data_IF_225050258777
#
_entry.id   IF_225050258777
#
_cell.length_a   1.000
_cell.length_b   1.000
_cell.length_c   1.000
_cell.angle_alpha   90.00
_cell.angle_beta   90.00
_cell.angle_gamma   90.00
#
_symmetry.space_group_name_H-M   'P 1'
#
loop_
_entity.id
_entity.type
_entity.pdbx_description
1 polymer ?
#
# COMPACT_ATOMS: atom_id res chain seq x y z
N UNK A 1 1.46 17.02 -44.05
CA UNK A 1 1.85 15.23 -43.34
C UNK A 1 2.20 15.28 -42.04
N UNK A 2 2.69 16.49 -41.19
CA UNK A 2 3.05 16.52 -40.08
C UNK A 2 2.18 16.29 -39.31
N UNK A 3 0.60 16.80 -39.24
CA UNK A 3 -0.07 16.74 -37.83
C UNK A 3 -0.84 15.10 -38.03
N UNK A 4 -0.71 14.27 -38.74
CA UNK A 4 -0.55 12.93 -37.97
C UNK A 4 0.37 12.15 -37.40
N UNK A 5 1.43 12.18 -37.97
CA UNK A 5 2.59 12.27 -36.76
C UNK A 5 2.89 12.11 -35.75
N UNK A 6 2.21 13.70 -35.72
CA UNK A 6 2.02 14.45 -34.17
C UNK A 6 0.86 13.69 -33.22
N UNK A 7 -0.27 13.74 -34.02
CA UNK A 7 -1.44 13.22 -33.09
C UNK A 7 -1.12 11.73 -32.76
N UNK A 8 -0.73 10.69 -34.01
CA UNK A 8 -0.08 9.61 -33.87
C UNK A 8 0.76 9.37 -31.99
N UNK A 9 1.88 10.22 -32.39
CA UNK A 9 3.03 10.18 -30.68
C UNK A 9 2.04 10.38 -29.80
N UNK A 10 0.78 11.35 -29.18
CA UNK A 10 0.43 11.88 -28.53
C UNK A 10 -0.53 10.49 -28.22
N UNK A 11 -1.25 10.02 -28.87
CA UNK A 11 -1.97 8.65 -28.61
C UNK A 11 -1.07 7.61 -28.13
N UNK A 12 0.03 6.78 -29.11
CA UNK A 12 0.73 6.17 -28.08
C UNK A 12 1.64 7.01 -26.79
N UNK A 13 1.25 7.68 -26.65
CA UNK A 13 2.20 8.01 -25.57
C UNK A 13 1.03 7.88 -23.94
N UNK A 14 -0.52 8.48 -24.73
CA UNK A 14 -1.73 8.47 -24.09
C UNK A 14 -1.57 6.43 -23.82
N UNK A 15 -1.56 5.50 -24.59
CA UNK A 15 -2.33 4.40 -24.36
C UNK A 15 -0.78 4.13 -23.48
N UNK A 16 0.48 4.13 -24.05
CA UNK A 16 1.89 3.44 -22.90
C UNK A 16 1.34 4.06 -21.93
N UNK A 17 0.98 4.99 -21.36
CA UNK A 17 0.70 6.22 -19.92
C UNK A 17 -0.29 4.91 -19.11
N UNK A 18 -1.34 4.66 -19.86
CA UNK A 18 -2.59 4.27 -19.33
C UNK A 18 -2.03 2.76 -19.12
N UNK A 19 -1.60 2.18 -20.09
CA UNK A 19 -1.11 0.51 -19.99
C UNK A 19 -0.23 0.73 -18.45
N UNK A 20 1.13 1.35 -18.41
CA UNK A 20 2.04 1.56 -16.97
C UNK A 20 0.77 2.21 -15.73
N UNK A 21 -0.23 2.71 -15.95
CA UNK A 21 -1.09 3.40 -14.80
C UNK A 21 -1.47 1.91 -14.37
N UNK A 22 -2.56 1.37 -15.46
CA UNK A 22 -3.01 -0.14 -15.40
C UNK A 22 -2.12 -1.03 -14.28
N UNK A 23 -1.29 -1.15 -14.81
CA UNK A 23 0.05 -2.21 -14.48
C UNK A 23 0.38 -1.97 -13.27
N UNK A 24 0.78 -0.73 -12.91
CA UNK A 24 1.24 -0.08 -11.48
C UNK A 24 0.15 -0.44 -10.24
N UNK A 25 -1.17 0.07 -10.68
CA UNK A 25 -2.78 -0.30 -9.97
C UNK A 25 -2.54 -1.86 -9.64
N UNK A 26 -1.89 -2.79 -10.54
CA UNK A 26 -2.29 -4.25 -10.25
C UNK A 26 -0.86 -4.77 -9.37
N UNK A 27 0.14 -3.98 -8.83
CA UNK A 27 1.14 -4.15 -7.87
C UNK A 27 0.66 -4.98 -6.49
N UNK A 28 -0.29 -4.24 -5.83
CA UNK A 28 -0.86 -4.64 -4.81
C UNK A 28 -2.10 -5.03 -4.49
N UNK A 29 -3.12 -5.85 -3.83
CA UNK A 29 -4.51 -6.43 -3.80
C UNK A 29 -5.13 -5.44 -3.21
N UNK A 30 -6.51 -5.51 -4.19
CA UNK A 30 -7.54 -4.80 -3.09
C UNK A 30 -7.39 -4.52 -1.93
N UNK A 31 -6.95 -5.37 -1.25
CA UNK A 31 -7.00 -5.67 0.74
C UNK A 31 -5.50 -4.16 1.15
N UNK A 32 -4.54 -4.88 0.34
CA UNK A 32 -3.17 -4.08 0.20
C UNK A 32 -3.37 -2.39 0.00
N UNK A 33 -3.70 -2.03 -1.14
CA UNK A 33 -4.49 -0.85 -1.48
C UNK A 33 -5.17 0.17 -0.22
N UNK A 34 -6.02 -0.50 0.15
CA UNK A 34 -6.89 -0.06 1.00
C UNK A 34 -6.38 0.38 2.27
N UNK A 35 -5.48 -0.48 3.17
CA UNK A 35 -4.47 -0.55 3.84
C UNK A 35 -3.70 0.56 3.85
N UNK A 36 -2.62 0.50 2.25
CA UNK A 36 -1.98 1.70 2.18
C UNK A 36 -2.66 3.70 1.85
N UNK A 37 -4.27 3.40 1.81
CA UNK A 37 -4.92 4.38 1.57
C UNK A 37 -5.00 4.98 2.61
N UNK A 38 -5.27 3.98 3.62
CA UNK A 38 -5.90 4.27 5.40
C UNK A 38 -4.14 4.67 6.12
N UNK A 39 -3.10 4.06 5.39
CA UNK A 39 -1.74 4.60 6.25
C UNK A 39 -1.42 5.99 6.05
N UNK A 40 -1.78 6.48 4.64
CA UNK A 40 -1.45 7.78 4.38
C UNK A 40 -2.28 8.73 5.01
N UNK A 41 -3.39 8.20 5.64
CA UNK A 41 -4.15 9.25 6.45
C UNK A 41 -3.42 9.67 8.05
N UNK A 42 -2.58 8.43 8.25
CA UNK A 42 -1.62 8.35 9.52
C UNK A 42 -1.58 6.92 9.82
N UNK A 43 -1.11 6.86 10.78
CA UNK A 43 -0.50 5.63 11.74
C UNK A 43 -1.77 4.89 12.32
N UNK A 44 -2.06 3.48 11.73
CA UNK A 44 -2.88 2.53 12.34
C UNK A 44 -2.93 1.32 13.19
N UNK A 45 -4.19 1.21 13.95
CA UNK A 45 -3.51 0.75 15.44
C UNK A 45 -3.58 -1.13 14.89
N UNK A 46 -3.83 -1.84 15.85
CA UNK A 46 -4.07 -3.63 15.71
C UNK A 46 -5.35 -3.59 15.35
N UNK A 47 -6.47 -2.91 16.22
CA UNK A 47 -7.64 -2.72 15.63
C UNK A 47 -8.12 -2.53 14.47
N UNK A 48 -7.51 -1.65 13.94
CA UNK A 48 -7.92 -0.97 13.03
C UNK A 48 -7.76 -2.24 11.74
N UNK A 49 -6.31 -2.80 11.61
CA UNK A 49 -5.69 -3.85 11.15
C UNK A 49 -7.09 -5.27 11.04
N UNK A 50 -7.24 -5.81 12.43
CA UNK A 50 -8.32 -6.50 12.39
C UNK A 50 -9.76 -6.24 12.03
N UNK A 51 -10.15 -5.37 11.81
CA UNK A 51 -11.51 -4.89 11.44
C UNK A 51 -11.21 -4.81 9.83
N UNK A 52 -9.86 -4.39 9.33
CA UNK A 52 -9.88 -4.56 7.70
C UNK A 52 -9.66 -5.96 7.14
N UNK A 53 -8.53 -7.08 8.39
CA UNK A 53 -8.75 -8.58 7.61
C UNK A 53 -10.15 -8.66 8.15
N UNK A 54 -11.19 -8.30 8.85
CA UNK A 54 -12.10 -8.98 8.85
C UNK A 54 -11.81 -10.15 10.25
N UNK A 55 -11.19 -10.30 10.76
CA UNK A 55 -10.81 -11.18 11.94
C UNK A 55 -11.05 -11.20 13.06
N UNK A 56 -11.71 -9.97 13.37
CA UNK A 56 -12.34 -9.32 15.05
C UNK A 56 -13.06 -10.79 15.75
N UNK A 57 -13.81 -11.93 15.39
CA UNK A 57 -14.67 -12.94 15.85
C UNK A 57 -13.90 -13.44 15.95
N UNK A 58 -12.54 -14.09 15.36
CA UNK A 58 -11.57 -15.08 15.42
C UNK A 58 -10.83 -14.68 17.01
N UNK A 59 -10.29 -15.54 17.61
CA UNK A 59 -9.05 -15.85 18.25
C UNK A 59 -7.91 -15.14 18.34
N UNK A 60 -7.47 -14.63 19.55
CA UNK A 60 -6.16 -13.60 19.23
C UNK A 60 -5.37 -14.34 18.71
N UNK A 61 -4.72 -15.69 18.58
CA UNK A 61 -3.74 -15.97 18.02
C UNK A 61 -3.81 -16.30 16.52
N UNK A 62 -5.35 -16.70 16.01
CA UNK A 62 -5.38 -16.46 14.40
C UNK A 62 -5.39 -14.46 14.19
N UNK A 63 -6.00 -13.85 14.72
CA UNK A 63 -5.72 -12.70 14.46
C UNK A 63 -4.39 -11.84 14.27
N UNK A 64 -3.51 -12.55 15.32
CA UNK A 64 -2.13 -11.86 15.66
C UNK A 64 -1.37 -12.33 14.24
N UNK A 65 -1.63 -13.84 13.90
CA UNK A 65 -1.18 -15.09 12.96
C UNK A 65 -1.46 -13.98 11.62
N UNK A 66 -2.80 -14.07 11.19
CA UNK A 66 -3.08 -13.51 9.72
C UNK A 66 -2.65 -11.84 9.67
N UNK A 67 -1.94 -11.06 10.57
CA UNK A 67 -2.06 -9.99 10.53
C UNK A 67 -0.39 -9.83 10.50
N UNK A 68 0.26 -10.84 10.89
CA UNK A 68 1.26 -11.08 10.63
C UNK A 68 1.91 -11.68 9.14
N UNK A 69 0.91 -12.16 8.79
CA UNK A 69 1.22 -12.73 7.30
C UNK A 69 0.83 -11.69 6.52
N UNK A 70 -0.18 -10.99 6.73
CA UNK A 70 -0.25 -9.81 5.84
C UNK A 70 0.39 -9.10 5.37
N UNK A 71 0.84 -8.22 6.68
CA UNK A 71 1.68 -7.10 6.42
C UNK A 71 3.52 -7.86 6.22
N UNK A 72 3.63 -9.39 6.23
CA UNK A 72 4.68 -9.78 5.53
C UNK A 72 4.83 -9.58 4.02
N UNK A 73 3.41 -10.27 3.74
CA UNK A 73 3.13 -9.88 2.37
C UNK A 73 3.20 -8.80 1.88
N UNK A 74 2.45 -7.36 2.38
CA UNK A 74 2.57 -6.23 1.90
C UNK A 74 3.80 -5.98 2.02
N UNK A 75 5.08 -5.89 2.94
CA UNK A 75 6.66 -5.39 2.71
C UNK A 75 7.10 -6.02 1.85
N UNK A 76 6.67 -7.16 1.60
CA UNK A 76 7.56 -8.17 0.77
C UNK A 76 7.43 -7.82 -0.99
N UNK A 77 5.99 -7.18 -1.23
CA UNK A 77 4.99 -6.89 -2.46
C UNK A 77 6.31 -5.33 -2.56
N UNK A 78 5.67 -4.79 -1.65
CA UNK A 78 6.70 -2.96 -1.72
C UNK A 78 8.13 -3.26 -1.67
N UNK A 79 9.10 -4.03 -1.19
CA UNK A 79 10.11 -4.14 -1.11
C UNK A 79 10.78 -4.77 -2.85
N UNK A 80 9.62 -5.33 -3.15
CA UNK A 80 10.26 -6.05 -4.50
C UNK A 80 9.29 -4.59 -5.28
N UNK A 81 9.06 -3.56 -5.10
CA UNK A 81 8.28 -2.66 -6.41
C UNK A 81 9.22 -1.41 -5.90
N UNK A 82 9.25 -0.98 -4.40
CA UNK A 82 9.53 0.19 -4.48
C UNK A 82 11.12 0.17 -3.44
N UNK A 83 11.58 -1.05 -3.63
CA UNK A 83 12.65 -1.04 -2.58
C UNK A 83 13.06 -1.01 -1.16
N UNK A 84 11.67 -0.79 -0.58
CA UNK A 84 11.54 -0.83 0.91
C UNK A 84 10.08 -1.30 1.34
N UNK A 85 10.28 -1.50 2.78
CA UNK A 85 9.08 -1.82 3.73
C UNK A 85 8.26 -0.95 4.02
N UNK A 86 6.86 -0.95 3.34
CA UNK A 86 5.97 0.42 3.55
C UNK A 86 5.38 0.01 4.92
N UNK A 87 5.51 -0.43 5.50
CA UNK A 87 4.64 -0.37 6.45
C UNK A 87 6.12 -0.58 8.28
N UNK A 88 6.02 -0.05 8.85
CA UNK A 88 7.36 0.42 10.37
C UNK A 88 6.15 -0.13 10.83
N UNK A 89 7.02 -1.11 12.24
CA UNK A 89 6.10 -1.25 13.60
C UNK A 89 7.12 -0.23 14.23
N UNK A 90 5.65 0.62 15.45
CA UNK A 90 6.43 2.13 15.89
C UNK A 90 5.57 1.50 17.33
N UNK A 91 5.83 2.23 19.00
CA UNK A 91 5.42 2.10 19.59
C UNK A 91 4.41 3.51 19.95
N UNK A 92 3.58 2.96 20.14
CA UNK A 92 2.65 4.14 20.67
C UNK A 92 3.46 5.49 21.37
N UNK A 93 3.43 6.74 21.54
CA UNK A 93 3.93 7.53 22.38
C UNK A 93 2.76 8.17 23.30
N UNK A 94 1.22 7.96 23.07
CA UNK A 94 0.51 7.55 24.10
C UNK A 94 0.68 6.59 24.89
N UNK A 95 0.16 5.59 24.60
CA UNK A 95 0.50 3.78 25.27
C UNK A 95 1.63 3.21 24.41
N UNK A 96 2.81 3.30 24.98
CA UNK A 96 4.11 2.40 25.07
C UNK A 96 3.39 0.47 24.87
N UNK A 97 2.62 0.40 25.55
CA UNK A 97 1.99 -1.24 25.37
C UNK A 97 0.94 -1.11 23.65
N UNK A 98 0.87 -0.34 23.13
CA UNK A 98 -0.04 -0.04 21.72
C UNK A 98 1.20 -0.11 20.87
N UNK A 99 1.20 -1.38 19.99
CA UNK A 99 1.77 -0.98 18.74
C UNK A 99 1.08 -0.22 17.42
N UNK A 100 1.74 0.78 16.90
CA UNK A 100 1.10 1.46 15.93
C UNK A 100 1.93 1.04 14.18
N UNK A 101 1.19 1.06 13.16
CA UNK A 101 1.69 0.66 12.28
C UNK A 101 1.42 2.14 11.20
N UNK A 102 3.21 2.40 11.17
CA UNK A 102 3.16 3.91 10.39
C UNK A 102 3.92 3.50 8.81
N UNK A 103 3.22 4.39 8.19
CA UNK A 103 3.79 4.37 6.73
C UNK A 103 5.13 4.79 6.47
N UNK A 104 6.36 4.10 6.12
CA UNK A 104 7.58 4.55 5.49
C UNK A 104 8.01 5.73 5.08
N UNK A 105 8.58 7.10 6.02
CA UNK A 105 8.27 8.24 5.49
C UNK A 105 8.94 8.44 3.93
N UNK A 106 10.21 7.52 3.67
CA UNK A 106 10.77 6.92 2.66
C UNK A 106 10.12 6.45 1.29
N UNK A 107 9.07 6.35 1.62
CA UNK A 107 8.03 5.57 0.72
C UNK A 107 6.99 6.41 -0.02
N UNK A 108 6.81 7.63 1.13
CA UNK A 108 5.39 8.64 1.33
C UNK A 108 5.32 9.19 0.24
N UNK A 109 6.28 9.81 -0.43
CA UNK A 109 6.16 10.73 -1.94
C UNK A 109 6.13 9.50 -3.20
N UNK A 110 6.41 8.14 -3.02
CA UNK A 110 6.36 7.38 -4.18
C UNK A 110 4.86 6.70 -4.07
N UNK A 111 4.29 6.66 -2.82
CA UNK A 111 2.84 6.30 -2.89
C UNK A 111 1.95 7.01 -2.82
N UNK A 112 2.26 8.04 -2.75
CA UNK A 112 1.28 9.66 -3.17
C UNK A 112 1.23 9.99 -4.50
N UNK A 113 2.47 8.89 -5.32
CA UNK A 113 2.26 9.03 -6.94
C UNK A 113 1.75 8.20 -7.53
N UNK A 114 1.27 7.04 -6.55
CA UNK A 114 0.40 6.08 -6.91
C UNK A 114 -1.01 6.15 -6.61
N UNK A 115 -1.11 6.51 -5.51
CA UNK A 115 -2.54 6.80 -5.19
C UNK A 115 -2.95 7.86 -5.87
#
# INVERSE_FOLDING_TARGET
>A
SFGLFTLFGILLTAYLRKGYLNKRAAIFDSLQWEVLERSVGGPMTTDDFNDLLGVNEASWEVQRRKRSEFIKELNATSKKQLGAEVLLREKSELDKRQILYVLNPRLENDLARLL
#
